data_IF_278366861658
#
_entry.id   IF_278366861658
#
_cell.length_a   1.000
_cell.length_b   1.000
_cell.length_c   1.000
_cell.angle_alpha   90.00
_cell.angle_beta   90.00
_cell.angle_gamma   90.00
#
_symmetry.space_group_name_H-M   'P 1'
#
loop_
_entity.id
_entity.type
_entity.pdbx_description
1 polymer ?
#
# COMPACT_ATOMS: atom_id res chain seq x y z
N UNK A 1 16.72 2.99 -8.91
CA UNK A 1 15.69 1.55 -9.22
C UNK A 1 15.94 0.41 -10.00
N UNK A 2 17.40 1.10 -10.39
CA UNK A 2 18.01 -0.95 -11.17
C UNK A 2 18.45 -1.94 -10.46
N UNK A 3 19.04 -1.38 -9.08
CA UNK A 3 18.89 -2.50 -8.27
C UNK A 3 18.23 -3.49 -7.58
N UNK A 4 16.77 -3.28 -7.75
CA UNK A 4 15.63 -4.41 -7.88
C UNK A 4 15.66 -5.46 -8.53
N UNK A 5 16.37 -5.37 -9.44
CA UNK A 5 16.26 -6.48 -10.90
C UNK A 5 17.15 -7.64 -10.17
N UNK A 6 18.18 -6.93 -9.49
CA UNK A 6 19.38 -7.97 -9.21
C UNK A 6 19.37 -9.12 -8.08
N UNK A 7 18.19 -8.72 -7.18
CA UNK A 7 18.55 -9.26 -5.53
C UNK A 7 17.04 -10.29 -5.75
N UNK A 8 17.19 -11.51 -6.18
CA UNK A 8 16.28 -12.58 -5.23
C UNK A 8 16.00 -12.41 -3.81
N UNK A 9 15.46 -11.05 -3.59
CA UNK A 9 15.41 -11.33 -1.99
C UNK A 9 13.65 -12.02 -1.87
N UNK A 10 14.58 -13.07 -0.77
CA UNK A 10 13.54 -13.56 -0.05
C UNK A 10 13.73 -13.20 0.98
N UNK A 11 12.00 -13.29 1.90
CA UNK A 11 11.48 -13.49 3.24
C UNK A 11 11.26 -14.42 3.88
N UNK A 12 11.78 -14.50 4.89
CA UNK A 12 11.29 -15.67 5.45
C UNK A 12 9.82 -15.06 6.53
N UNK A 13 8.82 -16.08 6.50
CA UNK A 13 7.63 -15.62 7.43
C UNK A 13 7.55 -16.20 8.18
N UNK A 14 6.58 -15.94 9.55
CA UNK A 14 5.59 -16.62 10.86
C UNK A 14 4.60 -16.08 11.15
N UNK A 15 3.85 -17.26 10.83
CA UNK A 15 2.51 -17.59 10.77
C UNK A 15 1.96 -18.25 11.63
N UNK A 16 1.19 -17.18 12.79
CA UNK A 16 0.94 -17.95 14.31
C UNK A 16 -0.26 -18.51 14.55
N UNK A 17 -0.74 -18.43 13.16
CA UNK A 17 -2.45 -19.10 13.06
C UNK A 17 -2.79 -19.49 11.61
N UNK A 18 -3.85 -20.81 11.28
CA UNK A 18 -4.28 -20.98 10.47
C UNK A 18 -4.74 -20.32 9.49
N UNK A 19 -5.44 -19.46 9.87
CA UNK A 19 -6.41 -17.77 9.27
C UNK A 19 -5.91 -17.11 8.05
N UNK A 20 -4.59 -17.67 7.80
CA UNK A 20 -4.60 -17.04 6.63
C UNK A 20 -4.57 -17.84 5.20
N UNK A 21 -4.64 -17.72 4.05
CA UNK A 21 -4.79 -18.32 2.85
C UNK A 21 -3.42 -18.57 2.26
N UNK A 22 -2.55 -17.28 2.29
CA UNK A 22 -1.71 -17.43 1.73
C UNK A 22 -0.63 -17.93 2.47
N UNK A 23 -0.53 -18.12 3.62
CA UNK A 23 0.51 -18.28 4.56
C UNK A 23 0.24 -19.88 5.58
N UNK A 24 0.92 -20.83 5.72
CA UNK A 24 0.83 -21.66 6.03
C UNK A 24 1.50 -21.53 7.53
N UNK A 25 0.53 -22.34 8.59
CA UNK A 25 1.41 -21.95 10.07
C UNK A 25 2.56 -22.92 10.62
N UNK A 26 3.00 -22.77 11.11
CA UNK A 26 4.78 -23.11 11.11
C UNK A 26 5.78 -23.49 9.63
N UNK A 27 5.75 -22.51 9.49
CA UNK A 27 6.50 -22.49 7.40
C UNK A 27 7.93 -23.32 7.76
N UNK A 28 8.53 -23.21 8.67
CA UNK A 28 9.86 -23.56 9.32
C UNK A 28 10.76 -23.31 8.24
N UNK A 29 11.34 -22.21 8.80
CA UNK A 29 12.39 -21.29 7.65
C UNK A 29 12.13 -21.61 5.96
N UNK A 30 10.80 -21.49 5.59
CA UNK A 30 10.70 -21.22 4.11
C UNK A 30 10.54 -19.80 3.63
N UNK A 31 11.52 -19.35 3.20
CA UNK A 31 11.70 -18.06 2.19
C UNK A 31 10.53 -18.15 0.98
N UNK A 32 9.89 -16.79 0.82
CA UNK A 32 8.87 -16.54 -0.03
C UNK A 32 9.66 -15.43 -1.25
N UNK A 33 9.08 -15.86 -2.49
CA UNK A 33 9.85 -14.43 -3.12
C UNK A 33 8.93 -13.12 -2.81
N UNK A 34 9.76 -12.07 -2.60
CA UNK A 34 8.75 -10.54 -2.10
C UNK A 34 8.26 -9.97 -3.57
N UNK A 35 8.56 -10.34 -4.70
CA UNK A 35 8.21 -9.65 -6.31
C UNK A 35 6.99 -10.60 -6.55
N UNK A 36 6.11 -9.66 -7.17
CA UNK A 36 4.95 -10.44 -7.80
C UNK A 36 5.50 -10.49 -9.05
N UNK A 37 5.45 -11.97 -9.87
CA UNK A 37 5.18 -12.26 -11.38
C UNK A 37 6.17 -10.92 -12.03
N UNK A 38 7.54 -10.61 -11.13
CA UNK A 38 8.42 -9.47 -12.28
C UNK A 38 7.56 -8.29 -12.71
N UNK A 39 6.52 -7.80 -11.88
CA UNK A 39 6.23 -6.45 -11.87
C UNK A 39 7.07 -5.44 -11.00
N UNK A 40 7.66 -4.27 -11.60
CA UNK A 40 7.99 -3.07 -10.75
C UNK A 40 7.65 -2.93 -9.78
N UNK A 41 7.96 -3.18 -8.39
CA UNK A 41 7.54 -2.94 -7.22
C UNK A 41 6.97 -2.04 -7.04
N UNK A 42 7.44 -0.73 -7.11
CA UNK A 42 6.80 1.17 -6.93
C UNK A 42 5.36 0.96 -7.97
N UNK A 43 5.45 0.46 -9.10
CA UNK A 43 4.31 0.49 -10.14
C UNK A 43 3.10 -0.66 -9.41
N UNK A 44 3.49 -1.56 -8.85
CA UNK A 44 2.27 -2.79 -8.67
C UNK A 44 2.03 -1.75 -6.99
N UNK A 45 2.53 -1.17 -6.29
CA UNK A 45 2.17 -0.75 -5.01
C UNK A 45 1.02 0.51 -5.28
N UNK A 46 1.42 1.26 -6.54
CA UNK A 46 1.08 2.23 -7.11
C UNK A 46 -1.02 1.60 -7.71
N UNK A 47 -0.52 0.52 -7.68
CA UNK A 47 -1.88 -0.20 -8.96
C UNK A 47 -2.45 -0.52 -7.70
N UNK A 48 -1.96 -1.26 -6.41
CA UNK A 48 -2.96 -2.37 -5.45
C UNK A 48 -4.15 -1.35 -5.00
N UNK A 49 -4.04 0.12 -4.38
CA UNK A 49 -5.71 0.36 -4.35
C UNK A 49 -6.52 0.10 -5.29
N UNK A 50 -5.86 0.32 -6.18
CA UNK A 50 -7.58 0.17 -7.51
C UNK A 50 -7.62 -0.87 -7.90
N UNK A 51 -6.95 -2.30 -7.68
CA UNK A 51 -6.81 -3.70 -7.88
C UNK A 51 -7.54 -4.36 -6.69
N UNK A 52 -7.43 -3.99 -5.67
CA UNK A 52 -8.26 -3.84 -4.97
C UNK A 52 -9.53 -3.60 -4.44
N UNK A 53 -9.58 -2.33 -5.14
CA UNK A 53 -11.36 -2.13 -4.78
C UNK A 53 -12.07 -2.71 -6.39
N UNK A 54 -11.06 -2.75 -7.01
CA UNK A 54 -11.90 -3.56 -8.45
C UNK A 54 -12.07 -5.25 -7.95
N UNK A 55 -11.69 -5.66 -7.28
CA UNK A 55 -11.35 -7.23 -6.94
C UNK A 55 -12.58 -7.24 -5.67
N UNK A 56 -12.99 -6.40 -4.98
CA UNK A 56 -13.38 -6.60 -3.74
C UNK A 56 -15.04 -5.59 -4.30
N UNK A 57 -15.55 -4.68 -4.87
CA UNK A 57 -16.24 -4.46 -5.72
C UNK A 57 -17.32 -5.62 -5.54
N UNK A 58 -18.61 -5.61 -5.38
CA UNK A 58 -19.27 -6.26 -5.53
C UNK A 58 -20.14 -6.42 -6.51
N UNK A 59 -21.07 -4.81 -6.66
CA UNK A 59 -21.66 -4.05 -7.04
C UNK A 59 -21.24 -3.38 -8.01
N UNK A 60 -21.27 -3.39 -9.72
CA UNK A 60 -21.19 -2.42 -10.66
C UNK A 60 -21.68 -1.31 -10.83
N UNK A 61 -22.37 -0.99 -10.12
CA UNK A 61 -23.37 0.40 -10.53
C UNK A 61 -22.22 1.41 -9.55
N UNK A 62 -21.87 0.70 -8.33
CA UNK A 62 -21.50 1.62 -6.83
C UNK A 62 -19.89 2.13 -7.47
N UNK A 63 -19.49 1.29 -8.63
CA UNK A 63 -18.18 1.67 -8.59
C UNK A 63 -17.63 3.13 -9.62
N UNK A 64 -17.12 3.72 -9.35
CA UNK A 64 -16.39 5.11 -9.50
C UNK A 64 -15.19 4.80 -11.05
N UNK A 65 -14.68 3.95 -10.60
CA UNK A 65 -13.93 3.94 -11.75
C UNK A 65 -14.29 3.01 -12.83
N UNK A 66 -14.20 2.86 -14.27
CA UNK A 66 -14.14 1.74 -15.35
C UNK A 66 -13.69 0.73 -15.44
N UNK A 67 -14.37 -0.47 -14.83
CA UNK A 67 -13.98 -2.19 -14.90
C UNK A 67 -13.39 -2.71 -15.90
N UNK A 68 -13.28 -1.86 -17.10
CA UNK A 68 -13.17 -2.28 -18.13
C UNK A 68 -11.88 -1.77 -18.45
N UNK A 69 -11.65 0.16 -18.61
CA UNK A 69 -10.12 0.60 -19.27
C UNK A 69 -10.22 1.54 -18.43
N UNK A 70 -9.38 1.31 -16.60
CA UNK A 70 -9.49 2.12 -16.06
C UNK A 70 -7.58 2.08 -16.28
N UNK A 71 -7.38 3.34 -16.93
CA UNK A 71 -5.77 3.56 -16.58
C UNK A 71 -5.09 4.23 -15.71
N UNK A 72 -4.09 3.71 -15.05
CA UNK A 72 -3.28 4.08 -14.06
C UNK A 72 -1.86 4.63 -14.92
N UNK A 73 -1.15 5.54 -14.05
CA UNK A 73 -0.12 5.70 -14.12
C UNK A 73 1.05 5.45 -13.34
N UNK A 74 2.20 5.23 -13.27
CA UNK A 74 3.53 5.08 -12.70
C UNK A 74 3.89 6.33 -12.37
N UNK A 75 3.51 6.60 -10.92
CA UNK A 75 3.59 7.97 -10.29
C UNK A 75 5.45 8.58 -10.36
N UNK A 76 6.49 7.88 -10.75
CA UNK A 76 7.37 8.33 -10.95
C UNK A 76 7.82 9.13 -12.21
N UNK A 77 8.36 10.27 -12.11
CA UNK A 77 8.49 11.13 -13.47
C UNK A 77 6.85 11.68 -14.30
N UNK A 78 6.99 12.48 -15.24
CA UNK A 78 6.40 13.67 -15.36
C UNK A 78 5.00 12.97 -16.61
N UNK A 79 5.66 11.37 -17.65
CA UNK A 79 5.16 10.68 -18.59
C UNK A 79 5.24 8.92 -17.93
N UNK A 80 4.94 9.04 -16.34
CA UNK A 80 5.49 7.98 -16.35
C UNK A 80 4.06 6.46 -16.96
N UNK A 81 4.94 5.02 -16.97
CA UNK A 81 4.42 3.78 -17.43
C UNK A 81 2.51 4.06 -17.36
N UNK A 82 1.78 3.70 -18.69
CA UNK A 82 0.50 3.77 -18.23
C UNK A 82 -0.07 2.27 -18.29
N UNK A 83 -0.98 2.27 -17.28
CA UNK A 83 -1.52 0.48 -17.39
C UNK A 83 -2.57 0.37 -17.42
N UNK A 84 -3.53 -0.15 -17.99
CA UNK A 84 -4.78 -0.63 -17.92
C UNK A 84 -4.82 -1.40 -16.94
N UNK A 85 -6.21 -1.24 -16.36
CA UNK A 85 -6.29 -2.38 -15.04
C UNK A 85 -7.72 -2.84 -15.51
N UNK A 86 -8.34 -3.90 -15.35
CA UNK A 86 -9.35 -4.37 -16.09
C UNK A 86 -9.71 -5.94 -14.89
N UNK A 87 -11.42 -6.02 -15.09
CA UNK A 87 -11.59 -7.06 -14.78
C UNK A 87 -12.15 -8.33 -15.45
N UNK A 88 -12.16 -9.61 -15.60
CA UNK A 88 -12.26 -10.48 -16.38
C UNK A 88 -13.65 -11.52 -15.49
N UNK A 89 -14.40 -11.97 -16.07
CA UNK A 89 -15.26 -12.93 -15.49
C UNK A 89 -14.70 -14.05 -15.73
N UNK A 90 -14.96 -15.16 -14.34
CA UNK A 90 -14.50 -16.05 -14.36
C UNK A 90 -14.93 -17.06 -15.06
N UNK A 91 -14.22 -18.18 -16.25
CA UNK A 91 -14.41 -19.11 -17.23
C UNK A 91 -15.43 -20.01 -16.64
N UNK A 92 -16.15 -20.41 -17.57
CA UNK A 92 -17.27 -21.01 -17.20
C UNK A 92 -17.11 -22.49 -16.75
N UNK A 93 -17.25 -22.50 -15.42
CA UNK A 93 -16.84 -24.42 -14.78
C UNK A 93 -17.81 -24.32 -13.58
N UNK A 94 -18.96 -25.24 -14.06
CA UNK A 94 -20.14 -25.58 -12.40
C UNK A 94 -19.31 -25.58 -11.68
N UNK A 95 -18.52 -26.59 -11.19
CA UNK A 95 -18.29 -26.47 -9.62
C UNK A 95 -18.22 -24.92 -9.10
N UNK A 96 -17.07 -24.15 -10.08
CA UNK A 96 -16.51 -22.57 -9.71
C UNK A 96 -17.70 -21.97 -9.56
N UNK A 97 -19.08 -22.39 -10.74
CA UNK A 97 -20.16 -21.62 -10.41
C UNK A 97 -20.82 -21.72 -9.01
N UNK A 98 -21.30 -23.14 -8.78
CA UNK A 98 -21.45 -23.37 -7.52
C UNK A 98 -21.13 -22.89 -6.20
N UNK A 99 -19.84 -23.18 -6.31
CA UNK A 99 -19.01 -22.34 -5.86
C UNK A 99 -19.15 -21.42 -5.37
N UNK A 100 -19.06 -19.95 -6.46
CA UNK A 100 -19.74 -18.56 -6.13
C UNK A 100 -20.86 -18.47 -5.82
N UNK A 101 -21.87 -19.19 -5.82
CA UNK A 101 -23.25 -19.03 -5.97
C UNK A 101 -23.71 -19.20 -4.21
N UNK A 102 -22.60 -19.78 -3.99
CA UNK A 102 -22.87 -20.26 -2.51
C UNK A 102 -22.23 -18.98 -1.76
N UNK A 103 -21.40 -18.48 -2.25
CA UNK A 103 -20.39 -17.33 -1.63
C UNK A 103 -21.62 -16.22 -1.66
N UNK A 104 -21.79 -16.44 -2.79
CA UNK A 104 -22.63 -15.14 -3.27
C UNK A 104 -24.25 -14.99 -2.26
N UNK A 105 -24.85 -16.11 -2.24
CA UNK A 105 -25.73 -16.47 -0.91
C UNK A 105 -25.41 -16.36 0.53
N UNK A 106 -24.33 -16.57 0.73
CA UNK A 106 -23.53 -16.13 1.94
C UNK A 106 -23.59 -14.47 2.31
N UNK A 107 -23.09 -14.21 1.28
CA UNK A 107 -22.87 -12.91 1.06
C UNK A 107 -23.92 -11.70 1.52
N UNK A 108 -25.09 -12.47 1.37
CA UNK A 108 -26.66 -11.74 1.71
C UNK A 108 -26.82 -11.39 3.11
N UNK A 109 -26.21 -12.47 3.81
CA UNK A 109 -26.37 -12.98 5.33
C UNK A 109 -25.51 -12.04 6.43
N UNK A 110 -23.89 -12.86 5.70
CA UNK A 110 -22.82 -12.42 6.48
C UNK A 110 -21.53 -11.94 5.12
N UNK A 111 -21.23 -10.57 5.33
CA UNK A 111 -20.18 -10.08 4.57
C UNK A 111 -19.14 -11.20 4.34
N UNK A 112 -18.90 -12.01 2.87
CA UNK A 112 -17.86 -12.45 2.61
C UNK A 112 -17.16 -11.85 1.30
N UNK A 113 -16.22 -12.85 1.19
CA UNK A 113 -15.24 -12.46 -0.13
C UNK A 113 -16.16 -13.20 -1.66
N UNK A 114 -16.19 -12.65 -2.12
CA UNK A 114 -16.79 -13.48 -3.72
C UNK A 114 -15.81 -13.32 -4.69
N UNK A 115 -15.24 -14.65 -5.21
CA UNK A 115 -14.41 -14.72 -6.04
C UNK A 115 -15.12 -15.04 -7.16
N UNK A 116 -15.29 -14.05 -8.34
CA UNK A 116 -16.34 -14.34 -9.54
C UNK A 116 -15.70 -13.64 -10.52
N UNK A 117 -14.41 -13.14 -10.24
CA UNK A 117 -13.12 -12.49 -11.49
C UNK A 117 -12.47 -12.48 -11.18
N UNK A 118 -11.12 -12.22 -11.92
CA UNK A 118 -10.02 -11.79 -12.13
C UNK A 118 -9.44 -10.90 -12.84
N UNK A 119 -8.49 -10.02 -11.76
CA UNK A 119 -8.07 -8.68 -12.36
C UNK A 119 -6.78 -8.65 -12.92
N UNK A 120 -6.62 -7.86 -13.75
CA UNK A 120 -5.83 -8.39 -14.89
C UNK A 120 -4.46 -6.43 -14.84
N UNK A 121 -3.49 -6.48 -15.39
CA UNK A 121 -2.74 -5.56 -15.73
C UNK A 121 -2.29 -5.36 -17.01
N UNK A 122 -2.25 -4.56 -17.90
CA UNK A 122 -1.99 -4.86 -19.23
C UNK A 122 -0.75 -3.02 -19.52
N UNK A 123 0.03 -3.09 -20.16
CA UNK A 123 0.66 -1.90 -19.96
C UNK A 123 0.73 -1.29 -21.34
N UNK A 124 0.09 -0.47 -21.36
CA UNK A 124 -0.14 0.27 -22.38
C UNK A 124 0.86 1.11 -23.39
N UNK A 125 1.97 1.96 -22.38
CA UNK A 125 2.99 2.90 -22.67
C UNK A 125 3.51 2.38 -21.97
N UNK A 126 5.22 2.77 -22.25
CA UNK A 126 6.11 2.52 -21.48
C UNK A 126 6.89 3.69 -20.75
N UNK A 127 6.39 4.99 -21.20
CA UNK A 127 6.53 6.29 -20.34
C UNK A 127 8.05 6.59 -20.88
N UNK A 128 8.69 7.79 -20.70
CA UNK A 128 9.66 8.22 -20.52
C UNK A 128 10.84 7.73 -19.59
N UNK A 129 11.68 6.97 -20.01
CA UNK A 129 12.65 6.68 -18.83
C UNK A 129 12.72 6.09 -17.72
N UNK A 130 11.55 4.46 -17.79
CA UNK A 130 11.22 3.62 -17.10
C UNK A 130 13.02 2.80 -16.92
N UNK A 131 13.53 2.86 -15.79
CA UNK A 131 14.86 2.43 -15.66
C UNK A 131 14.39 0.34 -15.15
N UNK A 132 13.22 0.11 -15.34
CA UNK A 132 12.95 -1.61 -15.38
C UNK A 132 13.09 -1.92 -16.71
N UNK A 133 13.00 -1.19 -17.63
CA UNK A 133 12.28 -1.89 -19.15
C UNK A 133 11.26 -2.51 -19.02
N UNK A 134 10.00 -1.97 -18.61
CA UNK A 134 8.72 -2.67 -18.92
C UNK A 134 8.05 -2.06 -20.13
N UNK A 135 7.81 -3.09 -21.12
CA UNK A 135 7.15 -2.75 -22.06
C UNK A 135 6.20 -2.59 -22.48
N UNK A 136 5.54 -2.01 -23.29
CA UNK A 136 4.20 -2.17 -23.81
C UNK A 136 3.72 -3.56 -24.42
N UNK A 137 2.41 -3.59 -24.18
CA UNK A 137 1.68 -5.19 -24.21
C UNK A 137 2.21 -6.30 -23.19
N UNK A 138 3.24 -5.95 -22.19
CA UNK A 138 3.30 -6.56 -20.68
C UNK A 138 2.04 -6.63 -19.96
N UNK A 139 1.91 -8.22 -19.50
CA UNK A 139 0.53 -8.54 -18.75
C UNK A 139 1.22 -9.33 -17.92
N UNK A 140 0.64 -8.61 -16.28
CA UNK A 140 0.34 -8.83 -15.25
C UNK A 140 -1.26 -9.10 -14.48
N UNK A 141 -0.89 -9.64 -13.64
CA UNK A 141 -2.66 -10.23 -12.84
C UNK A 141 -2.66 -9.96 -11.44
N UNK A 142 -3.90 -9.28 -11.09
CA UNK A 142 -3.57 -9.08 -9.59
C UNK A 142 -3.64 -10.89 -8.75
N UNK A 143 -2.08 -11.33 -7.85
CA UNK A 143 -1.94 -12.37 -7.31
C UNK A 143 -2.68 -12.63 -6.24
N UNK A 144 -3.67 -13.43 -6.31
CA UNK A 144 -4.84 -13.89 -5.15
C UNK A 144 -4.61 -15.38 -4.80
N UNK A 145 -3.54 -16.39 -5.46
CA UNK A 145 -3.79 -17.77 -5.66
C UNK A 145 -2.29 -18.37 -5.54
N UNK A 146 -1.00 -17.22 -5.80
CA UNK A 146 -0.03 -18.05 -5.26
C UNK A 146 0.35 -17.95 -3.64
N UNK A 147 1.14 -19.19 -3.48
CA UNK A 147 1.04 -18.98 -2.05
C UNK A 147 3.36 -18.94 -1.93
N UNK A 148 3.85 -18.80 -3.24
CA UNK A 148 5.06 -18.87 -2.94
C UNK A 148 5.88 -17.20 -3.64
N UNK A 149 4.88 -16.68 -3.44
CA UNK A 149 5.55 -14.87 -3.00
C UNK A 149 4.29 -14.23 -2.36
N UNK A 150 4.65 -13.10 -1.70
CA UNK A 150 3.73 -12.19 -0.92
C UNK A 150 2.37 -11.91 -1.39
N UNK A 151 1.57 -12.32 -0.75
CA UNK A 151 -0.01 -11.83 -1.10
C UNK A 151 0.21 -10.35 -1.39
N UNK A 152 -0.26 -9.88 -2.08
CA UNK A 152 -0.77 -8.41 -2.27
C UNK A 152 -0.73 -7.09 -1.01
N UNK A 153 -1.93 -7.52 0.02
CA UNK A 153 -1.52 -7.67 0.95
C UNK A 153 -0.15 -7.21 1.88
N UNK A 154 -0.13 -8.35 1.91
CA UNK A 154 1.51 -7.80 2.67
C UNK A 154 2.73 -7.24 2.38
N UNK A 155 2.16 -7.44 0.58
CA UNK A 155 3.64 -6.98 0.03
C UNK A 155 3.35 -5.15 -0.19
N UNK A 156 2.22 -4.78 0.59
CA UNK A 156 1.87 -3.49 0.59
C UNK A 156 2.59 -2.57 1.70
N UNK A 157 2.22 -3.74 2.93
CA UNK A 157 2.61 -3.28 4.34
C UNK A 157 4.26 -3.40 4.59
N UNK A 158 4.66 -4.46 3.86
CA UNK A 158 6.45 -4.84 3.71
C UNK A 158 7.08 -4.34 2.83
N UNK A 159 6.71 -4.00 1.48
CA UNK A 159 7.70 -3.52 0.96
C UNK A 159 8.72 -2.15 0.88
N UNK A 160 7.39 -1.07 1.63
CA UNK A 160 7.88 0.53 2.09
C UNK A 160 9.30 0.12 3.15
N UNK A 161 8.97 -0.83 3.71
CA UNK A 161 9.99 -1.32 5.06
C UNK A 161 11.46 -1.83 5.13
N UNK A 162 11.58 -2.69 3.59
CA UNK A 162 12.61 -3.69 3.18
C UNK A 162 13.81 -3.19 3.87
N UNK A 163 14.51 -1.84 3.44
CA UNK A 163 15.64 -1.73 3.70
C UNK A 163 15.95 -0.63 5.21
N UNK A 164 14.74 -1.53 6.13
CA UNK A 164 14.80 -1.44 7.31
C UNK A 164 14.86 -2.56 7.72
N UNK A 165 13.78 -3.54 7.48
CA UNK A 165 13.87 -4.72 7.49
C UNK A 165 15.06 -5.95 7.79
N UNK A 166 16.39 -5.06 7.21
CA UNK A 166 17.67 -5.61 7.60
C UNK A 166 18.57 -5.18 8.53
N UNK A 167 17.92 -4.57 9.25
CA UNK A 167 18.45 -4.42 11.05
C UNK A 167 17.74 -4.34 12.03
N UNK A 168 17.13 -5.95 11.84
CA UNK A 168 16.24 -6.58 12.49
C UNK A 168 14.94 -5.95 12.94
N UNK A 169 14.79 -5.51 11.95
CA UNK A 169 12.87 -4.90 11.88
C UNK A 169 11.64 -5.73 11.21
N UNK A 170 10.82 -6.41 12.10
CA UNK A 170 9.59 -7.15 11.71
C UNK A 170 8.51 -6.49 11.04
N UNK A 171 8.40 -6.53 9.49
CA UNK A 171 7.10 -6.03 9.16
C UNK A 171 5.83 -7.23 8.84
N UNK A 172 5.03 -6.82 9.47
CA UNK A 172 3.47 -7.89 9.43
C UNK A 172 2.32 -7.39 8.41
N UNK A 173 1.84 -8.54 7.75
CA UNK A 173 0.82 -8.42 7.16
C UNK A 173 -0.68 -7.49 7.46
N UNK A 174 -1.01 -6.69 6.95
CA UNK A 174 -1.98 -5.39 7.63
C UNK A 174 -3.23 -6.39 7.79
N UNK A 175 -3.27 -7.40 7.76
CA UNK A 175 -4.60 -7.96 8.60
C UNK A 175 -4.49 -8.18 9.85
N UNK A 176 -5.42 -7.61 10.54
CA UNK A 176 -5.11 -7.37 12.20
C UNK A 176 -5.88 -8.79 12.53
N UNK A 177 -5.94 -10.00 12.05
CA UNK A 177 -6.52 -11.36 12.69
C UNK A 177 -5.44 -12.02 12.51
N UNK A 178 -4.54 -11.97 11.34
CA UNK A 178 -3.74 -12.70 11.23
C UNK A 178 -2.43 -12.23 11.56
N UNK A 179 -1.73 -13.12 12.42
CA UNK A 179 -0.07 -12.55 12.93
C UNK A 179 0.79 -13.21 11.99
N UNK A 180 1.02 -12.69 11.00
CA UNK A 180 2.00 -13.10 10.10
C UNK A 180 2.96 -11.82 10.05
N UNK A 181 3.79 -12.08 10.47
CA UNK A 181 5.25 -11.30 10.48
C UNK A 181 6.64 -11.98 9.30
N UNK A 182 6.91 -10.70 8.93
CA UNK A 182 8.25 -10.85 7.50
C UNK A 182 9.46 -10.39 8.11
N UNK A 183 10.43 -11.55 7.88
CA UNK A 183 11.86 -10.83 8.37
C UNK A 183 13.05 -11.50 7.25
N UNK A 184 14.17 -10.49 7.11
CA UNK A 184 15.32 -11.23 6.34
C UNK A 184 15.85 -12.37 7.17
N UNK A 185 16.00 -13.16 5.81
CA UNK A 185 16.83 -14.41 6.19
C UNK A 185 18.18 -13.93 6.73
N UNK A 186 18.60 -14.41 8.05
CA UNK A 186 19.61 -14.91 8.52
C UNK A 186 20.58 -14.51 7.88
N UNK A 187 21.76 -14.21 7.78
CA UNK A 187 22.94 -14.40 7.69
C UNK A 187 23.58 -15.18 8.71
N UNK A 188 24.35 -16.22 8.54
CA UNK A 188 24.81 -16.69 9.38
C UNK A 188 25.93 -16.00 9.87
N UNK A 189 25.52 -15.70 10.73
CA UNK A 189 26.82 -14.61 11.59
C UNK A 189 27.85 -15.02 11.76
N UNK A 190 29.21 -14.78 10.98
CA UNK A 190 30.45 -14.47 11.11
C UNK A 190 30.62 -13.26 11.87
N UNK A 191 31.09 -13.71 13.04
CA UNK A 191 31.03 -12.72 14.34
C UNK A 191 30.03 -11.33 14.94
N UNK A 192 30.05 -11.38 15.86
CA UNK A 192 29.22 -10.48 16.64
C UNK A 192 29.97 -9.66 16.96
N UNK A 193 30.11 -8.88 15.60
CA UNK A 193 29.40 -7.38 16.24
C UNK A 193 28.09 -6.78 16.95
N UNK A 194 28.23 -6.30 17.50
CA UNK A 194 27.02 -6.19 18.84
C UNK A 194 26.57 -4.42 18.12
N UNK A 195 25.70 -4.44 16.82
CA UNK A 195 25.07 -3.56 16.18
C UNK A 195 24.58 -3.02 17.60
N UNK A 196 24.41 -1.66 18.17
CA UNK A 196 23.76 -1.25 18.64
C UNK A 196 22.29 -1.39 18.70
N UNK A 197 22.05 -1.95 19.96
CA UNK A 197 20.30 -1.84 19.76
C UNK A 197 19.59 -0.35 19.17
N UNK A 198 19.11 -0.42 18.18
CA UNK A 198 18.78 1.05 17.57
C UNK A 198 17.56 0.92 18.33
N UNK A 199 17.90 2.06 19.59
CA UNK A 199 16.85 2.34 20.96
C UNK A 199 15.79 2.95 20.84
N UNK A 200 15.71 3.64 19.02
CA UNK A 200 14.52 4.22 18.67
C UNK A 200 13.54 3.29 17.77
N UNK A 201 12.77 3.68 17.81
CA UNK A 201 11.53 3.26 16.86
C UNK A 201 11.32 3.75 15.76
N UNK A 202 12.31 3.72 14.75
CA UNK A 202 12.26 4.79 13.44
C UNK A 202 11.35 4.43 12.60
N UNK A 203 10.04 3.89 12.94
CA UNK A 203 8.83 3.57 12.25
C UNK A 203 8.24 4.99 11.10
N UNK A 204 8.44 6.12 11.42
CA UNK A 204 8.04 7.32 10.71
C UNK A 204 8.72 8.66 10.66
N UNK A 205 9.76 8.69 10.86
CA UNK A 205 10.51 9.77 10.33
C UNK A 205 11.00 9.97 9.13
N UNK A 206 11.11 10.87 8.52
CA UNK A 206 11.38 11.88 7.52
C UNK A 206 12.56 13.09 7.41
N UNK A 207 13.03 12.96 6.44
CA UNK A 207 14.68 13.71 6.60
C UNK A 207 14.36 14.67 5.27
N UNK A 208 13.39 14.45 4.33
CA UNK A 208 12.93 15.45 2.95
C UNK A 208 11.71 16.43 3.05
N UNK A 209 12.07 17.42 2.02
CA UNK A 209 10.87 18.01 2.06
C UNK A 209 9.96 18.13 0.91
N UNK A 210 8.31 18.69 0.53
CA UNK A 210 7.98 18.27 -0.40
C UNK A 210 6.96 19.89 -0.80
N UNK A 211 7.10 19.88 -1.77
CA UNK A 211 6.32 20.95 -2.63
C UNK A 211 5.19 20.51 -3.73
N UNK A 212 3.93 21.01 -3.48
CA UNK A 212 3.45 20.60 -4.85
C UNK A 212 3.61 21.93 -5.93
N UNK A 213 4.04 21.34 -7.05
CA UNK A 213 4.49 22.25 -8.00
C UNK A 213 3.33 22.17 -9.21
N UNK A 214 2.68 22.13 -9.10
CA UNK A 214 1.28 21.44 -10.41
C UNK A 214 -0.01 20.87 -9.60
N UNK A 215 -0.96 22.01 -10.05
CA UNK A 215 -2.46 20.63 -9.69
C UNK A 215 -3.22 21.31 -10.66
N UNK A 216 -3.74 20.28 -11.51
CA UNK A 216 -5.26 20.58 -11.78
C UNK A 216 -6.73 19.68 -11.61
N UNK A 217 -7.67 19.90 -11.77
CA UNK A 217 -9.02 19.52 -11.64
C UNK A 217 -9.45 20.11 -10.28
N UNK A 218 -10.92 19.43 -10.52
CA UNK A 218 -11.77 20.08 -9.43
C UNK A 218 -12.12 19.26 -7.80
N UNK A 219 -10.85 19.59 -6.90
CA UNK A 219 -11.41 18.41 -5.82
C UNK A 219 -10.45 19.74 -4.76
N UNK A 220 -10.98 19.47 -3.50
CA UNK A 220 -10.23 19.86 -2.18
C UNK A 220 -9.27 20.13 -1.94
N UNK A 221 -8.60 20.71 -1.82
CA UNK A 221 -6.55 20.98 -1.81
C UNK A 221 -6.42 21.56 -1.02
N UNK A 222 -5.95 20.88 0.48
CA UNK A 222 -5.36 22.00 1.46
C UNK A 222 -4.20 22.63 1.30
N UNK A 223 -3.35 22.16 0.37
CA UNK A 223 -2.26 22.60 -0.04
C UNK A 223 -1.78 24.26 -1.07
N UNK A 224 -0.96 24.88 -0.28
CA UNK A 224 -0.28 25.92 -1.15
C UNK A 224 0.63 25.39 -1.97
N UNK A 225 0.29 25.80 -3.22
CA UNK A 225 0.96 25.49 -4.53
C UNK A 225 2.58 26.38 -4.28
N UNK A 226 3.68 25.53 -4.92
CA UNK A 226 4.93 25.98 -4.69
C UNK A 226 5.86 26.79 -3.07
N UNK A 227 4.86 25.97 -2.08
CA UNK A 227 5.59 26.17 -0.76
C UNK A 227 6.08 24.72 -0.53
N UNK A 228 6.91 24.60 0.29
CA UNK A 228 7.83 23.53 0.99
C UNK A 228 7.27 23.31 2.00
N UNK A 229 7.13 21.95 2.16
CA UNK A 229 6.92 21.79 3.70
C UNK A 229 7.56 20.33 4.09
N UNK A 230 7.39 20.34 5.40
CA UNK A 230 7.95 18.98 6.34
C UNK A 230 6.79 18.32 6.03
N UNK A 231 7.62 17.06 5.75
CA UNK A 231 6.41 15.78 5.71
C UNK A 231 5.21 15.80 7.01
N UNK A 232 6.13 16.09 8.62
CA UNK A 232 5.23 15.75 9.41
C UNK A 232 3.96 16.88 9.70
N UNK A 233 3.82 18.43 8.71
CA UNK A 233 3.54 19.23 8.69
C UNK A 233 2.26 18.87 7.54
N UNK A 234 2.69 18.64 6.60
CA UNK A 234 1.75 17.88 5.65
C UNK A 234 0.94 16.83 6.21
N UNK A 235 1.21 16.13 7.01
CA UNK A 235 0.65 15.05 7.54
C UNK A 235 -0.40 15.69 8.29
N UNK A 236 -0.23 16.86 9.02
CA UNK A 236 -0.72 17.39 9.94
C UNK A 236 -2.21 18.32 9.35
N UNK A 237 -1.56 18.91 8.11
CA UNK A 237 -2.71 19.37 7.17
C UNK A 237 -3.63 18.72 6.59
N UNK A 238 -3.37 17.91 6.53
CA UNK A 238 -4.43 16.95 5.59
C UNK A 238 -4.95 15.53 6.81
N UNK A 239 -4.74 16.22 8.15
CA UNK A 239 -5.81 15.54 9.15
C UNK A 239 -5.23 14.12 9.44
N UNK A 240 -4.11 13.62 9.26
CA UNK A 240 -3.54 12.24 9.52
C UNK A 240 -2.81 12.31 10.57
N UNK A 241 -2.76 10.88 10.87
CA UNK A 241 -2.09 10.98 12.16
C UNK A 241 -0.26 10.45 12.16
N UNK A 242 -0.20 9.51 11.12
CA UNK A 242 0.78 8.84 10.49
C UNK A 242 0.75 8.29 9.41
N UNK A 243 2.09 8.96 8.42
CA UNK A 243 1.78 8.40 6.91
C UNK A 243 1.68 6.77 6.58
N UNK A 244 2.69 6.30 7.36
CA UNK A 244 2.50 4.58 7.27
C UNK A 244 1.53 4.13 7.86
N UNK A 245 0.46 4.35 8.59
CA UNK A 245 -0.71 4.36 8.82
C UNK A 245 -2.04 4.50 8.29
N UNK A 246 -2.08 5.59 7.37
CA UNK A 246 -2.56 6.13 6.53
C UNK A 246 -2.31 5.27 5.16
N UNK A 247 -0.97 5.19 5.16
CA UNK A 247 -1.27 4.33 3.54
C UNK A 247 -1.19 2.82 3.59
N UNK A 248 -1.50 2.50 4.92
CA UNK A 248 -1.63 1.21 5.16
C UNK A 248 -3.59 1.41 5.02
N UNK A 249 -4.22 2.01 5.54
CA UNK A 249 -5.62 2.29 5.51
C UNK A 249 -6.07 2.93 4.13
N UNK A 250 -5.56 3.36 3.37
CA UNK A 250 -5.65 4.11 1.83
C UNK A 250 -6.39 2.74 0.77
N UNK A 251 -6.13 1.90 0.81
CA UNK A 251 -6.35 0.57 -0.05
C UNK A 251 -8.04 0.19 0.57
N UNK A 252 -7.70 -0.03 1.07
CA UNK A 252 -9.38 -0.22 2.25
C UNK A 252 -9.81 1.19 1.77
N UNK A 253 -9.90 2.37 2.44
CA UNK A 253 -10.50 3.18 2.27
C UNK A 253 -10.85 3.89 0.45
N UNK A 254 -10.14 3.24 -0.10
CA UNK A 254 -10.03 3.22 -1.42
C UNK A 254 -11.14 2.23 -2.12
N UNK A 255 -11.25 1.11 -1.51
CA UNK A 255 -12.26 0.23 -1.88
C UNK A 255 -13.82 0.62 -1.59
N UNK A 256 -13.65 1.00 -0.27
CA UNK A 256 -15.35 1.92 0.01
C UNK A 256 -15.53 2.91 -0.52
N UNK A 257 -14.51 3.79 -0.99
CA UNK A 257 -14.84 4.97 -1.66
C UNK A 257 -15.36 4.27 -3.35
N UNK A 258 -14.83 3.35 -3.69
CA UNK A 258 -15.39 2.61 -5.29
C UNK A 258 -16.55 1.18 -4.63
N UNK A 259 -17.25 1.70 -3.39
CA UNK A 259 -18.35 0.53 -3.41
C UNK A 259 -18.30 -0.61 -2.62
N UNK A 260 -17.20 -0.91 -2.69
CA UNK A 260 -16.19 -2.30 -2.31
C UNK A 260 -16.80 -2.38 -0.63
N UNK A 261 -16.65 -3.82 -0.80
CA UNK A 261 -17.20 -4.27 0.64
C UNK A 261 -16.35 -5.14 1.21
N UNK A 262 -16.04 -4.92 2.54
CA UNK A 262 -15.10 -5.01 3.58
C UNK A 262 -14.75 -6.21 4.46
N UNK A 263 -16.35 -6.43 4.77
CA UNK A 263 -16.78 -7.05 6.19
C UNK A 263 -16.43 -8.18 6.72
N UNK A 264 -15.91 -8.84 5.52
CA UNK A 264 -15.18 -10.12 5.77
C UNK A 264 -14.19 -9.75 7.16
N UNK A 265 -13.37 -8.89 7.25
CA UNK A 265 -12.56 -8.97 8.48
C UNK A 265 -13.38 -8.50 9.40
N UNK A 266 -14.79 -8.43 9.84
CA UNK A 266 -15.29 -7.40 11.11
C UNK A 266 -16.87 -7.67 10.82
N UNK A 267 -17.22 -7.94 10.01
CA UNK A 267 -18.38 -8.13 10.52
C UNK A 267 -19.33 -7.43 10.11
N UNK A 268 -19.06 -6.10 9.34
CA UNK A 268 -19.26 -4.63 8.79
C UNK A 268 -19.02 -4.77 7.68
N UNK A 269 -19.99 -4.59 6.59
CA UNK A 269 -19.60 -4.20 5.27
C UNK A 269 -18.97 -3.01 5.03
N UNK A 270 -19.10 -2.12 5.94
CA UNK A 270 -18.31 -0.64 5.23
C UNK A 270 -17.34 -0.87 6.01
N UNK A 271 -16.54 -1.88 6.33
CA UNK A 271 -14.92 -1.79 7.43
C UNK A 271 -14.44 -2.95 7.45
N UNK A 272 -13.34 -2.49 7.81
CA UNK A 272 -11.65 -3.26 7.48
C UNK A 272 -11.53 -3.67 8.77
N UNK A 273 -10.43 -4.27 9.49
CA UNK A 273 -9.19 -4.37 10.53
C UNK A 273 -8.43 -4.62 10.06
N UNK A 274 -7.42 -3.38 10.05
CA UNK A 274 -5.86 -3.40 9.61
C UNK A 274 -4.82 -3.09 11.03
N UNK A 275 -3.61 -3.32 10.49
CA UNK A 275 -2.56 -3.12 11.44
C UNK A 275 -1.68 -2.58 10.88
N UNK A 276 -0.52 -1.48 11.83
CA UNK A 276 0.49 -1.04 11.35
C UNK A 276 2.04 -2.22 11.16
N UNK A 277 2.02 -1.99 10.19
CA UNK A 277 3.41 -2.85 9.40
C UNK A 277 4.40 -2.98 10.53
N UNK A 278 4.69 -2.04 11.57
CA UNK A 278 5.46 -2.48 12.61
C UNK A 278 4.99 -3.62 13.74
N UNK A 279 5.07 -4.46 13.63
CA UNK A 279 4.34 -5.63 14.88
C UNK A 279 5.02 -5.41 16.11
N UNK A 280 6.03 -4.64 16.28
CA UNK A 280 6.29 -4.81 17.89
C UNK A 280 5.40 -3.51 18.46
N UNK A 281 5.15 -2.79 17.87
CA UNK A 281 4.43 -1.66 17.96
C UNK A 281 2.99 -2.28 18.35
N UNK A 282 2.21 -3.28 17.57
CA UNK A 282 0.90 -4.01 17.40
C UNK A 282 -0.12 -2.31 17.39
N UNK A 283 0.22 -1.71 16.74
CA UNK A 283 -1.35 -0.94 16.84
C UNK A 283 -2.13 -1.85 15.34
N UNK A 284 -3.58 -1.59 15.82
CA UNK A 284 -4.70 -2.19 15.04
C UNK A 284 -5.42 -0.75 14.94
N UNK A 285 -6.27 -0.85 13.95
CA UNK A 285 -7.39 -0.12 13.25
C UNK A 285 -8.21 -0.91 12.99
N UNK A 286 -9.37 0.06 12.76
CA UNK A 286 -10.72 -0.18 11.98
C UNK A 286 -10.76 0.72 11.32
N UNK A 287 -10.60 0.46 9.64
CA UNK A 287 -11.30 1.57 8.71
C UNK A 287 -12.77 1.28 8.32
N UNK A 288 -13.44 2.47 8.13
CA UNK A 288 -14.89 2.52 8.29
C UNK A 288 -15.40 3.54 6.99
N UNK A 289 -16.38 3.23 6.15
CA UNK A 289 -17.13 4.28 5.97
C UNK A 289 -18.85 4.43 6.31
N UNK A 290 -18.56 5.53 7.56
CA UNK A 290 -19.58 6.14 8.07
C UNK A 290 -20.68 7.24 7.08
N UNK A 291 -21.72 7.09 6.70
CA UNK A 291 -22.48 7.89 5.79
C UNK A 291 -21.67 8.18 4.67
N UNK A 292 -20.91 9.48 4.34
CA UNK A 292 -20.10 10.01 3.13
C UNK A 292 -18.84 10.10 3.91
N UNK A 293 -19.08 10.03 4.91
CA UNK A 293 -17.24 10.27 5.67
C UNK A 293 -16.68 9.08 6.12
N UNK A 294 -15.39 8.86 6.39
CA UNK A 294 -14.53 8.21 5.67
C UNK A 294 -13.46 8.17 7.31
N UNK A 295 -13.40 6.98 7.96
CA UNK A 295 -12.09 7.19 8.93
C UNK A 295 -11.39 5.95 9.33
N UNK A 296 -10.92 5.80 10.29
CA UNK A 296 -9.63 4.52 10.74
C UNK A 296 -9.37 5.00 12.01
N UNK A 297 -10.27 3.96 13.24
CA UNK A 297 -10.08 4.54 14.57
C UNK A 297 -9.11 3.13 14.76
N UNK A 298 -7.96 3.53 16.02
CA UNK A 298 -7.27 3.32 16.69
C UNK A 298 -7.99 2.02 17.81
N UNK A 299 -7.81 0.57 17.28
CA UNK A 299 -8.39 -0.29 18.30
C UNK A 299 -7.58 -0.48 19.06
N UNK A 300 -6.51 -0.82 19.22
CA UNK A 300 -5.47 -1.05 20.43
C UNK A 300 -3.83 -0.28 19.98
N UNK A 301 -3.09 0.10 20.41
CA UNK A 301 -1.60 0.57 20.30
C UNK A 301 -0.87 -0.04 21.37
N UNK A 302 0.54 0.45 21.01
CA UNK A 302 1.55 0.26 22.34
C UNK A 302 1.93 1.64 22.40
N UNK A 303 2.17 1.63 24.11
CA UNK A 303 2.59 3.11 24.57
C UNK A 303 3.73 3.49 23.79
N UNK A 304 4.79 2.43 23.16
CA UNK A 304 5.59 2.94 22.40
C UNK A 304 6.01 3.50 20.84
N UNK A 305 4.62 3.94 20.48
CA UNK A 305 4.19 4.32 19.21
C UNK A 305 4.72 5.80 19.34
N UNK A 306 5.91 5.91 18.64
CA UNK A 306 6.34 7.73 18.30
C UNK A 306 5.43 8.61 18.15
N UNK A 307 4.69 8.64 17.17
CA UNK A 307 3.09 9.02 16.90
C UNK A 307 2.17 9.31 18.34
N UNK A 308 2.65 8.20 19.10
CA UNK A 308 1.69 8.55 20.19
C UNK A 308 0.50 8.47 20.24
N UNK A 309 -0.53 8.12 19.30
CA UNK A 309 -1.31 7.21 18.68
C UNK A 309 -2.24 6.29 19.69
N UNK A 310 -3.61 7.39 20.20
CA UNK A 310 -4.51 6.56 21.70
C UNK A 310 -5.21 5.34 20.98
N UNK A 311 -5.34 4.57 22.36
CA UNK A 311 -6.77 3.58 21.97
C UNK A 311 -8.15 4.36 22.01
N UNK A 312 -8.98 3.94 20.51
CA UNK A 312 -10.14 4.39 20.62
C UNK A 312 -10.04 6.40 19.82
N UNK A 313 -8.89 6.61 19.45
CA UNK A 313 -8.96 7.28 18.98
C UNK A 313 -9.33 8.01 17.50
N UNK A 314 -10.26 8.14 16.68
CA UNK A 314 -10.98 7.91 15.84
C UNK A 314 -9.93 9.38 14.66
N UNK A 315 -9.56 8.85 13.39
CA UNK A 315 -9.24 9.77 12.50
C UNK A 315 -10.00 9.77 11.55
N UNK A 316 -10.62 10.95 11.27
CA UNK A 316 -11.44 11.44 10.28
C UNK A 316 -10.84 11.90 9.29
N UNK A 317 -10.81 11.37 7.82
CA UNK A 317 -10.74 12.10 6.48
C UNK A 317 -11.65 12.34 5.96
N UNK A 318 -11.72 13.88 6.11
CA UNK A 318 -13.11 14.76 5.82
C UNK A 318 -12.98 14.87 4.41
N UNK A 319 -14.38 14.97 4.23
CA UNK A 319 -14.38 15.82 2.47
C UNK A 319 -13.56 14.43 2.02
N UNK A 320 -13.34 13.82 2.31
CA UNK A 320 -12.56 12.10 1.31
C UNK A 320 -13.23 12.22 0.22
N UNK A 321 -14.72 12.20 -0.18
CA UNK A 321 -15.11 12.08 -1.67
C UNK A 321 -14.64 13.21 -2.80
N UNK A 322 -14.84 15.02 -2.40
CA UNK A 322 -13.79 15.41 -3.04
C UNK A 322 -12.40 16.13 -3.03
N UNK A 323 -11.64 15.36 -1.69
CA UNK A 323 -10.64 15.46 -2.25
C UNK A 323 -9.59 13.94 -2.19
N UNK A 324 -10.75 13.53 -2.54
CA UNK A 324 -9.83 11.98 -3.38
C UNK A 324 -8.56 12.00 -4.35
N UNK A 325 -8.74 12.98 -5.19
CA UNK A 325 -6.97 12.59 -5.94
C UNK A 325 -6.03 13.79 -4.90
N UNK A 326 -6.52 14.17 -4.05
CA UNK A 326 -5.42 14.36 -2.82
C UNK A 326 -4.95 13.23 -2.16
N UNK A 327 -5.54 13.12 -1.71
CA UNK A 327 -5.73 11.63 -0.60
C UNK A 327 -5.15 10.60 -1.73
N UNK A 328 -5.04 10.23 -2.62
CA UNK A 328 -4.52 9.28 -3.40
C UNK A 328 -2.92 9.85 -3.93
N UNK A 329 -2.73 11.43 -4.17
CA UNK A 329 -1.68 11.86 -4.47
C UNK A 329 -0.88 10.98 -3.63
N UNK A 330 -1.43 11.65 -1.87
CA UNK A 330 -0.46 11.44 -0.76
C UNK A 330 0.36 9.71 -0.37
N UNK A 331 -0.97 9.26 -1.28
CA UNK A 331 -0.37 7.66 -1.01
C UNK A 331 0.90 7.05 -2.25
N UNK A 332 0.33 7.70 -3.28
CA UNK A 332 1.58 7.71 -4.34
C UNK A 332 2.78 8.58 -3.83
N UNK A 333 2.86 9.65 -3.34
CA UNK A 333 3.79 10.23 -2.47
C UNK A 333 4.99 9.34 -1.79
N UNK A 334 3.96 8.63 -0.05
CA UNK A 334 4.04 7.65 0.56
C UNK A 334 5.06 7.00 0.02
N UNK A 335 4.97 5.93 -1.19
CA UNK A 335 5.43 4.88 -1.83
C UNK A 335 7.06 5.06 -2.14
N UNK A 336 7.03 6.70 -3.05
CA UNK A 336 8.21 7.12 -3.99
C UNK A 336 8.83 7.37 -2.86
N UNK A 337 8.63 7.95 -1.54
CA UNK A 337 9.55 8.79 -0.42
C UNK A 337 10.25 8.02 0.31
N UNK A 338 9.52 6.81 0.45
CA UNK A 338 10.42 6.04 1.27
C UNK A 338 11.40 5.07 0.63
N UNK A 339 11.48 4.98 -0.85
CA UNK A 339 12.10 4.49 -1.69
C UNK A 339 13.55 5.79 -1.86
N UNK A 340 13.04 6.82 -1.68
CA UNK A 340 14.22 7.54 -2.15
C UNK A 340 15.09 7.49 -0.83
N UNK A 341 14.43 7.92 0.43
CA UNK A 341 15.35 8.21 1.98
C UNK A 341 16.00 7.21 1.81
N UNK A 342 15.52 5.81 1.58
CA UNK A 342 16.52 4.78 1.90
C UNK A 342 17.86 4.23 1.13
N UNK A 343 17.86 5.30 -0.26
CA UNK A 343 19.00 5.76 -0.73
C UNK A 343 19.47 6.76 -0.46
N UNK A 344 21.46 6.36 -0.47
CA UNK A 344 22.42 7.44 0.28
C UNK A 344 23.19 7.97 -1.04
N UNK A 345 22.04 7.91 -1.49
CA UNK A 345 22.53 8.64 -3.38
C UNK A 345 21.84 10.24 -2.93
N UNK A 346 22.88 10.93 -3.19
CA UNK A 346 22.51 12.98 -3.40
C UNK A 346 21.69 13.30 -4.72
N UNK A 347 20.70 13.12 -4.11
CA UNK A 347 20.15 13.37 -5.88
C UNK A 347 19.88 15.16 -5.69
N UNK A 348 20.67 15.17 -6.21
CA UNK A 348 20.74 17.04 -6.85
C UNK A 348 19.73 17.58 -7.58
N UNK A 349 19.05 16.59 -7.90
CA UNK A 349 17.89 17.37 -9.07
C UNK A 349 16.76 16.51 -7.90
N UNK A 350 15.60 17.50 -7.71
CA UNK A 350 14.54 17.26 -7.02
C UNK A 350 13.79 15.67 -8.15
N UNK A 351 13.30 14.73 -7.22
CA UNK A 351 12.52 14.16 -7.96
C UNK A 351 10.94 14.21 -8.21
N UNK A 352 10.01 14.27 -9.13
CA UNK A 352 9.13 14.61 -9.34
C UNK A 352 8.03 13.22 -8.86
N UNK A 353 6.97 12.91 -8.39
CA UNK A 353 5.79 12.31 -8.33
C UNK A 353 4.49 13.09 -8.89
N UNK A 354 4.44 12.09 -9.82
CA UNK A 354 2.95 12.82 -10.65
C UNK A 354 1.82 11.86 -10.53
N UNK A 355 0.92 11.97 -9.57
CA UNK A 355 -0.77 11.51 -9.40
C UNK A 355 -2.01 12.22 -10.37
N UNK A 356 -2.57 11.15 -11.26
CA UNK A 356 -3.84 11.25 -11.70
C UNK A 356 -4.62 10.27 -11.49
N UNK A 357 -5.95 11.12 -11.80
CA UNK A 357 -6.97 10.99 -10.89
C UNK A 357 -8.55 11.28 -12.23
N UNK A 358 -8.57 10.69 -12.89
CA UNK A 358 -9.83 11.20 -13.85
C UNK A 358 -9.27 12.74 -14.44
N UNK A 359 -9.96 13.75 -14.24
CA UNK A 359 -9.42 14.88 -15.12
C UNK A 359 -8.19 15.63 -13.80
N UNK A 360 -7.94 15.10 -13.17
CA UNK A 360 -7.21 15.45 -11.82
C UNK A 360 -5.80 15.07 -12.38
N UNK A 361 -4.75 16.17 -11.84
CA UNK A 361 -3.79 15.87 -12.33
C UNK A 361 -2.80 16.57 -11.09
N UNK A 362 -1.85 16.11 -10.08
CA UNK A 362 -0.99 16.50 -9.35
C UNK A 362 0.36 15.99 -9.41
N UNK A 363 1.42 17.25 -9.28
CA UNK A 363 2.56 16.95 -9.21
C UNK A 363 3.66 17.54 -7.75
N UNK A 364 3.98 16.60 -6.87
CA UNK A 364 5.05 16.82 -6.07
C UNK A 364 5.78 16.50 -6.38
N UNK A 365 7.25 17.43 -5.66
CA UNK A 365 8.59 17.74 -6.07
C UNK A 365 9.20 17.33 -4.50
N UNK A 366 10.01 16.15 -4.98
CA UNK A 366 10.79 16.07 -3.55
C UNK A 366 11.71 16.70 -3.40
N UNK A 367 12.42 17.16 -2.56
CA UNK A 367 13.42 17.84 -2.22
C UNK A 367 14.55 17.07 -0.56
N UNK A 368 15.85 16.42 -0.66
CA UNK A 368 16.12 16.34 -0.28
C UNK A 368 17.07 17.00 0.70
N UNK A 369 17.26 17.36 1.88
CA UNK A 369 18.08 18.23 2.47
C UNK A 369 19.52 17.19 2.74
N UNK A 370 20.59 17.67 2.63
CA UNK A 370 22.01 17.30 2.34
C UNK A 370 21.94 17.01 3.65
N UNK A 371 21.84 15.36 4.17
CA UNK A 371 22.29 14.99 5.02
C UNK A 371 23.90 15.91 5.91
N UNK A 372 22.95 16.49 7.14
CA UNK A 372 24.08 16.88 7.91
C UNK A 372 24.09 15.53 8.67
N UNK A 373 25.77 14.96 8.09
CA UNK A 373 26.40 14.02 8.33
C UNK A 373 25.68 14.07 9.97
N UNK A 374 25.14 12.93 10.60
CA UNK A 374 24.74 12.33 11.96
C UNK A 374 26.65 12.47 12.57
N UNK A 375 27.03 13.83 13.04
CA UNK A 375 28.23 13.09 13.80
C UNK A 375 27.68 13.24 15.07
N UNK A 376 27.69 11.54 15.21
CA UNK A 376 27.70 11.20 16.68
C UNK A 376 27.44 9.38 16.62
#
# INVERSE_FOLDING_TARGET
MVEEKDHQLKLVYDANDNRCRYHEKSSGDKSINIFSQGMCPIAYMNLYPTLFALHLNQEPNQLKIDPQNHVIYCPVGSDGVQFKVYTKRLKFNLRAYLKVAIYWLANKIMPVEVFNKTTHIEVLSEGGGCPLNIKKGDNFYFNLDHTDELCPAAFNSVYPFLDVINNNFTAGCPDYRTHVSFNAPSKEVTEKKENPLVSDLVCDSYVSKVKMTFFKGEFDNPIELEKDYLIDDLIKIAGIRCFTSFHVAFPYLDTLYNGGQLGFLTGKRNSAGICCPNTSLMVKYEVAKEEEEFKYRCIKTSPDCPRKIESGEEIWVKKFNISYPFYRSLNELFTVLKKIESRQDDPREGIEVSSFYRDAKIVWSIQMEPSIALKK
#
